data_IF_948705654826
#
_entry.id   IF_948705654826
#
_cell.length_a   1.000
_cell.length_b   1.000
_cell.length_c   1.000
_cell.angle_alpha   90.00
_cell.angle_beta   90.00
_cell.angle_gamma   90.00
#
_symmetry.space_group_name_H-M   'P 1'
#
loop_
_entity.id
_entity.type
_entity.pdbx_description
1 polymer ?
#
# COMPACT_ATOMS: atom_id res chain seq x y z
N UNK A 1 -9.46 5.88 -1.83
CA UNK A 1 -8.39 6.44 -0.65
C UNK A 1 -8.14 5.93 0.53
N UNK A 2 -8.86 4.56 0.62
CA UNK A 2 -9.46 4.68 2.10
C UNK A 2 -8.56 3.54 2.98
N UNK A 3 -7.44 2.90 2.19
CA UNK A 3 -6.62 2.14 2.74
C UNK A 3 -5.36 2.45 3.75
N UNK A 4 -4.93 3.79 3.92
CA UNK A 4 -4.41 4.22 4.59
C UNK A 4 -5.21 5.25 5.83
N UNK A 5 -6.07 6.09 5.71
CA UNK A 5 -6.95 6.77 6.36
C UNK A 5 -7.72 5.33 7.55
N UNK A 6 -7.78 3.82 7.12
CA UNK A 6 -8.33 3.19 7.86
C UNK A 6 -7.54 2.61 8.78
N UNK A 7 -6.26 3.09 8.58
CA UNK A 7 -5.24 2.40 9.39
C UNK A 7 -4.77 3.59 10.69
N UNK A 8 -5.19 5.04 10.38
CA UNK A 8 -4.53 6.07 11.18
C UNK A 8 -3.16 6.45 10.40
N UNK A 9 -2.52 5.75 9.51
CA UNK A 9 -1.32 6.20 8.85
C UNK A 9 -1.46 7.08 8.20
N UNK A 10 -0.46 8.37 8.68
CA UNK A 10 0.37 9.01 7.68
C UNK A 10 1.37 8.74 6.31
N UNK A 11 1.43 9.95 5.15
CA UNK A 11 2.28 9.15 4.46
C UNK A 11 3.36 9.02 4.51
N UNK A 12 3.76 9.95 5.80
CA UNK A 12 5.22 9.54 6.05
C UNK A 12 5.53 8.36 7.00
N UNK A 13 4.11 7.22 7.84
CA UNK A 13 4.47 6.55 8.32
C UNK A 13 4.58 5.47 7.16
N UNK A 14 3.77 5.48 6.58
CA UNK A 14 3.66 4.39 5.38
C UNK A 14 5.12 4.46 5.05
N UNK A 15 5.51 5.70 4.31
CA UNK A 15 6.69 5.57 3.48
C UNK A 15 7.74 4.72 4.73
N UNK A 16 7.37 5.71 5.48
CA UNK A 16 9.17 4.95 6.89
C UNK A 16 8.72 2.97 6.78
N UNK A 17 7.84 2.55 7.08
CA UNK A 17 7.34 1.37 7.18
C UNK A 17 7.75 0.82 6.07
N UNK A 18 7.95 1.19 4.87
CA UNK A 18 7.97 0.29 3.47
C UNK A 18 9.29 0.74 2.88
N UNK A 19 10.34 1.57 3.66
CA UNK A 19 11.37 1.86 3.85
C UNK A 19 11.56 2.75 2.46
N UNK A 20 10.54 3.38 2.25
CA UNK A 20 10.75 4.66 1.03
C UNK A 20 10.43 5.95 1.15
N UNK A 21 10.55 6.77 -0.03
CA UNK A 21 10.79 8.18 0.76
C UNK A 21 9.07 8.55 0.41
N UNK A 22 8.89 9.66 1.13
CA UNK A 22 7.02 9.90 0.93
C UNK A 22 6.51 10.25 -0.06
N UNK A 23 7.53 11.46 -0.86
CA UNK A 23 7.11 11.79 -1.93
C UNK A 23 6.92 10.81 -3.02
N UNK A 24 7.47 9.39 -3.02
CA UNK A 24 7.04 8.30 -3.81
C UNK A 24 5.45 7.74 -3.42
N UNK A 25 5.64 7.64 -2.15
CA UNK A 25 3.86 7.27 -1.36
C UNK A 25 2.80 8.31 -2.31
N UNK A 26 3.26 9.97 -2.18
CA UNK A 26 2.55 10.54 -2.84
C UNK A 26 2.14 10.41 -4.53
N UNK A 27 3.36 9.80 -5.17
CA UNK A 27 3.05 9.65 -6.61
C UNK A 27 2.39 8.48 -6.93
N UNK A 28 2.57 7.43 -5.71
CA UNK A 28 1.87 6.67 -5.55
C UNK A 28 0.22 6.16 -5.74
N UNK A 29 -0.14 7.49 -4.71
CA UNK A 29 -1.45 7.98 -4.50
C UNK A 29 -1.96 8.82 -5.34
N UNK A 30 -1.37 9.99 -6.03
CA UNK A 30 -1.70 10.35 -7.28
C UNK A 30 -1.37 9.49 -8.75
N UNK A 31 -1.39 8.53 -8.52
CA UNK A 31 -1.30 7.22 -9.69
C UNK A 31 -0.15 8.12 -10.88
N UNK A 32 0.86 8.39 -10.33
CA UNK A 32 2.23 8.75 -11.42
C UNK A 32 3.72 8.46 -11.17
N UNK A 33 3.19 7.98 -9.49
CA UNK A 33 4.60 6.64 -9.31
C UNK A 33 4.74 5.66 -10.07
N UNK A 34 6.19 5.42 -10.28
CA UNK A 34 6.37 4.08 -10.86
C UNK A 34 6.13 2.98 -10.22
N UNK A 35 5.53 1.92 -11.07
CA UNK A 35 5.14 1.22 -10.66
C UNK A 35 6.24 0.00 -10.09
N UNK A 36 6.32 -0.10 -8.97
CA UNK A 36 7.61 -1.42 -8.59
C UNK A 36 6.45 -2.44 -7.38
N UNK A 37 6.78 -3.25 -8.16
CA UNK A 37 5.72 -4.90 -7.64
C UNK A 37 6.43 -4.61 -6.23
N UNK A 38 7.61 -5.00 -5.84
CA UNK A 38 7.76 -4.36 -4.46
C UNK A 38 7.47 -3.83 -3.43
N UNK A 39 7.90 -2.27 -3.89
CA UNK A 39 6.86 -1.35 -2.93
C UNK A 39 5.10 -1.07 -2.59
N UNK A 40 4.32 -2.01 -3.63
CA UNK A 40 3.76 -2.01 -3.89
C UNK A 40 3.04 -3.18 -2.61
N UNK A 41 3.72 -4.77 -2.93
CA UNK A 41 3.41 -5.56 -2.06
C UNK A 41 3.76 -5.31 -0.45
N UNK A 42 4.97 -4.77 -0.65
CA UNK A 42 5.53 -3.45 0.91
C UNK A 42 3.86 -3.01 1.59
N UNK A 43 3.58 -2.20 0.69
CA UNK A 43 2.14 -1.49 1.01
C UNK A 43 0.69 -2.20 1.45
N UNK A 44 0.38 -3.23 0.25
CA UNK A 44 -0.87 -4.04 0.32
C UNK A 44 -0.45 -4.74 2.17
N UNK A 45 0.69 -5.06 2.61
CA UNK A 45 1.10 -5.30 4.12
C UNK A 45 0.45 -4.31 5.03
N UNK A 46 1.23 -3.66 4.86
CA UNK A 46 1.19 -2.32 5.60
C UNK A 46 -0.81 -2.04 6.14
N UNK A 47 -0.98 -1.90 4.67
CA UNK A 47 -2.70 -1.03 5.20
C UNK A 47 -3.92 -2.31 4.56
N UNK A 48 -3.28 -3.63 4.47
CA UNK A 48 -4.06 -5.01 4.38
C UNK A 48 -5.05 -5.14 3.60
N UNK A 49 -4.32 -4.64 2.24
CA UNK A 49 -5.44 -4.29 1.08
C UNK A 49 -4.64 -4.55 -0.21
N UNK A 50 -5.28 -5.58 -1.48
CA UNK A 50 -4.40 -5.15 -2.46
C UNK A 50 -4.57 -4.17 -3.51
N UNK A 51 -3.76 -3.44 -4.00
CA UNK A 51 -3.31 -2.44 -4.57
C UNK A 51 -3.19 -2.70 -6.29
N UNK A 52 -3.03 -4.40 -6.34
CA UNK A 52 -2.57 -5.01 -7.61
C UNK A 52 -3.80 -5.81 -8.08
N UNK A 53 -3.56 -6.16 -9.36
CA UNK A 53 -4.49 -7.29 -10.23
C UNK A 53 -6.04 -6.83 -10.14
N UNK A 54 -7.16 -7.68 -10.59
CA UNK A 54 -8.51 -8.12 -10.07
C UNK A 54 -8.93 -7.38 -8.94
N UNK A 55 -8.13 -7.90 -7.80
CA UNK A 55 -8.92 -7.60 -6.65
C UNK A 55 -8.53 -6.43 -6.28
N UNK A 56 -8.29 -4.97 -7.04
CA UNK A 56 -7.61 -3.96 -5.93
C UNK A 56 -8.52 -3.52 -5.66
N UNK A 57 -8.32 -3.09 -3.65
CA UNK A 57 -9.53 -2.37 -2.79
C UNK A 57 -9.51 -3.92 -2.35
N UNK A 58 -9.66 -4.90 -2.14
CA UNK A 58 -10.17 -5.71 -1.27
C UNK A 58 -9.37 -6.19 -0.28
N UNK A 59 -9.67 -6.11 0.83
CA UNK A 59 -8.22 -7.15 2.28
C UNK A 59 -7.86 -8.09 1.58
N UNK A 60 -6.62 -7.57 2.13
CA UNK A 60 -5.59 -8.70 2.25
C UNK A 60 -5.97 -9.77 2.90
N UNK A 61 -6.48 -10.65 2.28
CA UNK A 61 -7.12 -11.98 3.64
C UNK A 61 -5.68 -12.36 3.70
N UNK A 62 -5.49 -12.68 4.79
CA UNK A 62 -4.22 -13.64 4.95
C UNK A 62 -4.41 -14.88 4.59
N UNK A 63 -3.63 -15.57 3.39
CA UNK A 63 -3.08 -17.01 3.04
C UNK A 63 -2.55 -17.99 3.63
N UNK A 64 -3.66 -18.21 5.39
CA UNK A 64 -2.91 -19.11 5.96
C UNK A 64 -3.91 -19.27 7.02
N UNK A 65 -5.16 -19.84 6.33
CA UNK A 65 -5.75 -21.27 6.56
C UNK A 65 -5.83 -22.36 5.07
N UNK A 66 -5.09 -23.48 5.89
CA UNK A 66 -5.55 -24.72 5.50
C UNK A 66 -4.95 -25.54 6.69
#
# INVERSE_FOLDING_TARGET
MQGRQSKGLSQKDLATKINEKPQIVTDYEAGRGIPNQMVLGKIERVIGIKLRGKDRGQTLVPSGKK
#
